data_IF_632482393587
#
_entry.id   IF_632482393587
#
_cell.length_a   1.000
_cell.length_b   1.000
_cell.length_c   1.000
_cell.angle_alpha   90.00
_cell.angle_beta   90.00
_cell.angle_gamma   90.00
#
_symmetry.space_group_name_H-M   'P 1'
#
loop_
_entity.id
_entity.type
_entity.pdbx_description
1 polymer ?
#
# COMPACT_ATOMS: atom_id res chain seq x y z
N UNK A 1 -12.00 7.12 36.70
CA UNK A 1 -13.20 6.25 36.61
C UNK A 1 -12.93 4.81 36.97
N UNK A 2 -13.99 4.03 37.13
CA UNK A 2 -13.90 2.62 37.46
C UNK A 2 -14.12 1.80 36.20
N UNK A 3 -13.18 0.92 35.90
CA UNK A 3 -13.22 0.08 34.71
C UNK A 3 -13.31 -1.37 35.12
N UNK A 4 -14.38 -2.04 34.69
CA UNK A 4 -14.53 -3.47 34.85
C UNK A 4 -14.70 -4.07 33.46
N UNK A 5 -13.74 -4.91 33.07
CA UNK A 5 -13.62 -5.35 31.69
C UNK A 5 -13.36 -6.85 31.65
N UNK A 6 -13.92 -7.52 30.64
CA UNK A 6 -13.70 -8.92 30.40
C UNK A 6 -13.54 -9.13 28.90
N UNK A 7 -12.54 -9.90 28.52
CA UNK A 7 -12.28 -10.21 27.12
C UNK A 7 -11.96 -11.68 26.97
N UNK A 8 -12.63 -12.33 26.04
CA UNK A 8 -12.35 -13.71 25.68
C UNK A 8 -12.24 -13.80 24.17
N UNK A 9 -11.15 -14.38 23.70
CA UNK A 9 -10.83 -14.41 22.28
C UNK A 9 -10.32 -15.80 21.94
N UNK A 10 -10.73 -16.29 20.78
CA UNK A 10 -10.28 -17.59 20.29
C UNK A 10 -10.19 -17.54 18.78
N UNK A 11 -9.07 -18.00 18.24
CA UNK A 11 -8.88 -18.00 16.81
C UNK A 11 -7.52 -18.53 16.45
N UNK A 12 -7.41 -18.98 15.21
CA UNK A 12 -6.14 -19.48 14.71
C UNK A 12 -5.08 -18.38 14.72
N UNK A 13 -5.47 -17.17 14.35
CA UNK A 13 -4.60 -16.01 14.34
C UNK A 13 -5.29 -14.88 15.06
N UNK A 14 -4.55 -14.19 15.93
CA UNK A 14 -5.09 -13.13 16.75
C UNK A 14 -4.08 -12.01 16.84
N UNK A 15 -4.58 -10.78 16.79
CA UNK A 15 -3.79 -9.58 17.03
C UNK A 15 -4.59 -8.67 17.94
N UNK A 16 -3.93 -8.18 19.00
CA UNK A 16 -4.62 -7.39 20.00
C UNK A 16 -3.72 -6.25 20.44
N UNK A 17 -4.26 -5.05 20.47
CA UNK A 17 -3.53 -3.88 20.92
C UNK A 17 -3.91 -3.58 22.36
N UNK B 1 17.34 -15.60 -26.92
CA UNK B 1 16.57 -15.63 -25.65
C UNK B 1 15.34 -16.51 -25.73
N UNK B 2 15.21 -17.42 -24.77
CA UNK B 2 14.10 -18.36 -24.77
C UNK B 2 13.84 -18.84 -23.35
N UNK B 3 12.57 -18.88 -22.98
CA UNK B 3 12.14 -19.37 -21.68
C UNK B 3 11.12 -20.47 -21.92
N UNK B 4 11.31 -21.61 -21.27
CA UNK B 4 10.35 -22.71 -21.31
C UNK B 4 10.07 -23.11 -19.87
N UNK B 5 8.97 -22.59 -19.33
CA UNK B 5 8.65 -22.74 -17.92
C UNK B 5 7.35 -23.53 -17.83
N UNK B 6 7.38 -24.60 -17.06
CA UNK B 6 6.21 -25.45 -16.84
C UNK B 6 6.01 -25.57 -15.34
N UNK B 7 4.82 -25.25 -14.89
CA UNK B 7 4.47 -25.32 -13.47
C UNK B 7 3.16 -26.08 -13.35
N UNK B 8 3.22 -27.26 -12.74
CA UNK B 8 2.07 -28.13 -12.58
C UNK B 8 1.84 -28.38 -11.10
N UNK B 9 0.59 -28.28 -10.68
CA UNK B 9 0.23 -28.39 -9.27
C UNK B 9 -1.04 -29.21 -9.15
N UNK B 10 -1.23 -29.80 -7.98
CA UNK B 10 -2.43 -30.56 -7.66
C UNK B 10 -2.57 -30.67 -6.16
N UNK B 11 -3.80 -30.47 -5.68
CA UNK B 11 -4.05 -30.63 -4.26
C UNK B 11 -5.48 -30.30 -3.91
N UNK B 12 -5.90 -30.80 -2.76
CA UNK B 12 -7.23 -30.52 -2.26
C UNK B 12 -7.43 -29.02 -2.10
N UNK B 13 -6.47 -28.36 -1.47
CA UNK B 13 -6.49 -26.91 -1.29
C UNK B 13 -5.20 -26.35 -1.86
N UNK B 14 -5.33 -25.37 -2.74
CA UNK B 14 -4.19 -24.69 -3.35
C UNK B 14 -4.37 -23.20 -3.14
N UNK B 15 -3.37 -22.58 -2.54
CA UNK B 15 -3.38 -21.16 -2.28
C UNK B 15 -2.07 -20.56 -2.76
N UNK B 16 -2.12 -19.28 -3.11
CA UNK B 16 -0.94 -18.60 -3.61
C UNK B 16 -1.17 -17.10 -3.53
N UNK B 17 -0.07 -16.37 -3.47
CA UNK B 17 -0.13 -14.91 -3.46
C UNK B 17 0.66 -14.38 -4.65
N UNK C 1 16.13 -3.16 -16.99
CA UNK C 1 15.75 -4.58 -16.85
C UNK C 1 15.06 -5.09 -18.09
N UNK C 2 15.80 -5.86 -18.90
CA UNK C 2 15.32 -6.30 -20.20
C UNK C 2 15.14 -7.81 -20.20
N UNK C 3 14.17 -8.26 -20.99
CA UNK C 3 13.93 -9.69 -21.21
C UNK C 3 13.83 -10.44 -19.89
N UNK C 4 13.18 -9.83 -18.90
CA UNK C 4 13.20 -10.32 -17.53
C UNK C 4 11.80 -10.54 -16.99
N UNK C 5 11.70 -11.53 -16.10
CA UNK C 5 10.49 -11.85 -15.37
C UNK C 5 10.66 -11.34 -13.95
N UNK C 6 9.69 -10.59 -13.47
CA UNK C 6 9.79 -9.91 -12.18
C UNK C 6 8.51 -10.19 -11.41
N UNK C 7 8.66 -10.59 -10.16
CA UNK C 7 7.57 -10.71 -9.22
C UNK C 7 8.00 -10.07 -7.91
N UNK C 8 7.15 -9.20 -7.37
CA UNK C 8 7.47 -8.45 -6.18
C UNK C 8 6.30 -8.46 -5.23
N UNK C 9 6.60 -8.29 -3.94
CA UNK C 9 5.60 -8.18 -2.89
C UNK C 9 6.17 -7.29 -1.80
N UNK C 10 5.32 -6.48 -1.18
CA UNK C 10 5.78 -5.53 -0.17
C UNK C 10 4.61 -5.14 0.70
N UNK C 11 4.61 -5.61 1.94
CA UNK C 11 3.61 -5.17 2.88
C UNK C 11 3.33 -6.13 4.01
N UNK C 12 2.15 -6.02 4.57
CA UNK C 12 1.70 -6.85 5.68
C UNK C 12 0.78 -7.91 5.12
N UNK C 13 1.17 -9.17 5.28
CA UNK C 13 0.45 -10.30 4.72
C UNK C 13 0.03 -11.22 5.86
N UNK C 14 -1.10 -11.88 5.68
CA UNK C 14 -1.64 -12.82 6.65
C UNK C 14 -2.37 -13.91 5.90
N UNK C 15 -1.97 -15.15 6.11
CA UNK C 15 -2.54 -16.29 5.43
C UNK C 15 -2.91 -17.36 6.45
N UNK C 16 -4.15 -17.81 6.40
CA UNK C 16 -4.62 -18.93 7.20
C UNK C 16 -5.15 -19.98 6.25
N UNK C 17 -5.10 -21.24 6.67
CA UNK C 17 -5.43 -22.32 5.77
C UNK C 17 -5.47 -23.65 6.51
N UNK D 1 15.99 -6.43 -36.03
CA UNK D 1 15.56 -5.71 -34.79
C UNK D 1 16.59 -4.75 -34.25
N UNK D 2 16.29 -3.45 -34.33
CA UNK D 2 17.19 -2.42 -33.84
C UNK D 2 16.46 -1.42 -32.97
N UNK D 3 17.13 -1.00 -31.90
CA UNK D 3 16.57 -0.12 -30.88
C UNK D 3 17.62 0.90 -30.50
N UNK D 4 17.18 2.14 -30.30
CA UNK D 4 18.02 3.22 -29.82
C UNK D 4 17.28 3.97 -28.71
N UNK D 5 17.88 3.99 -27.52
CA UNK D 5 17.27 4.62 -26.36
C UNK D 5 18.26 5.61 -25.78
N UNK D 6 17.79 6.81 -25.47
CA UNK D 6 18.60 7.87 -24.88
C UNK D 6 17.80 8.48 -23.75
N UNK D 7 18.42 8.57 -22.58
CA UNK D 7 17.82 9.15 -21.39
C UNK D 7 18.84 10.09 -20.79
N UNK D 8 18.44 11.32 -20.53
CA UNK D 8 19.40 12.37 -20.21
C UNK D 8 18.76 13.35 -19.25
N UNK D 9 19.40 13.55 -18.10
CA UNK D 9 18.86 14.34 -17.01
C UNK D 9 19.96 15.27 -16.52
N UNK D 10 19.59 16.52 -16.24
CA UNK D 10 20.52 17.53 -15.78
C UNK D 10 19.82 18.46 -14.80
N UNK D 11 20.46 18.73 -13.68
CA UNK D 11 19.88 19.64 -12.71
C UNK D 11 20.73 19.75 -11.47
N UNK D 12 20.34 20.71 -10.62
CA UNK D 12 21.05 20.95 -9.38
C UNK D 12 20.82 19.81 -8.41
N UNK D 13 19.56 19.51 -8.12
CA UNK D 13 19.15 18.36 -7.31
C UNK D 13 18.33 17.44 -8.19
N UNK D 14 18.70 16.16 -8.19
CA UNK D 14 18.12 15.17 -9.08
C UNK D 14 17.80 13.91 -8.30
N UNK D 15 16.68 13.28 -8.64
CA UNK D 15 16.30 11.99 -8.10
C UNK D 15 15.71 11.14 -9.21
N UNK D 16 16.28 9.97 -9.42
CA UNK D 16 15.78 9.00 -10.38
C UNK D 16 15.40 7.73 -9.64
N UNK D 17 14.20 7.24 -9.90
CA UNK D 17 13.65 6.13 -9.15
C UNK D 17 13.04 5.10 -10.09
N UNK E 1 -4.69 10.63 31.39
CA UNK E 1 -3.26 11.02 31.23
C UNK E 1 -3.01 11.84 30.00
N UNK E 2 -2.52 13.06 30.21
CA UNK E 2 -2.32 13.98 29.09
C UNK E 2 -1.34 13.41 28.09
N UNK E 3 -1.60 13.68 26.82
CA UNK E 3 -0.63 13.50 25.75
C UNK E 3 -0.34 14.85 25.13
N UNK E 4 0.87 15.36 25.38
CA UNK E 4 1.32 16.62 24.80
C UNK E 4 2.33 16.29 23.72
N UNK E 5 1.88 16.32 22.47
CA UNK E 5 2.66 15.92 21.32
C UNK E 5 2.82 17.13 20.43
N UNK E 6 4.04 17.39 20.00
CA UNK E 6 4.37 18.56 19.21
C UNK E 6 5.31 18.13 18.09
N UNK E 7 4.97 18.50 16.86
CA UNK E 7 5.83 18.31 15.71
C UNK E 7 5.90 19.61 14.93
N UNK E 8 7.11 20.06 14.66
CA UNK E 8 7.34 21.29 13.93
C UNK E 8 8.35 21.03 12.82
N UNK E 9 8.08 21.58 11.65
CA UNK E 9 8.95 21.42 10.49
C UNK E 9 8.99 22.74 9.76
N UNK E 10 10.18 23.13 9.30
CA UNK E 10 10.36 24.36 8.57
C UNK E 10 11.43 24.15 7.50
N UNK E 11 11.21 24.71 6.33
CA UNK E 11 12.20 24.63 5.29
C UNK E 11 11.73 25.25 4.01
N UNK E 12 12.70 25.56 3.16
CA UNK E 12 12.38 26.11 1.85
C UNK E 12 11.55 25.13 1.04
N UNK E 13 11.89 23.84 1.15
CA UNK E 13 11.18 22.78 0.45
C UNK E 13 10.97 21.63 1.43
N UNK E 14 9.78 21.05 1.40
CA UNK E 14 9.38 20.03 2.36
C UNK E 14 8.61 18.94 1.65
N UNK E 15 8.91 17.70 2.01
CA UNK E 15 8.14 16.53 1.61
C UNK E 15 7.91 15.69 2.84
N UNK E 16 6.66 15.44 3.18
CA UNK E 16 6.30 14.79 4.42
C UNK E 16 5.23 13.75 4.17
N UNK E 17 5.20 12.74 5.03
CA UNK E 17 4.24 11.65 4.91
C UNK E 17 3.81 11.19 6.30
N UNK F 1 -5.35 -2.40 25.46
CA UNK F 1 -5.34 -0.92 25.30
C UNK F 1 -6.71 -0.30 25.46
N UNK F 2 -6.77 0.78 26.24
CA UNK F 2 -7.97 1.61 26.37
C UNK F 2 -7.73 3.01 25.84
N UNK F 3 -6.70 3.67 26.35
CA UNK F 3 -6.25 4.96 25.84
C UNK F 3 -5.03 4.70 24.98
N UNK F 4 -5.12 5.03 23.70
CA UNK F 4 -4.11 4.59 22.75
C UNK F 4 -3.92 5.63 21.67
N UNK F 5 -2.74 5.58 21.06
CA UNK F 5 -2.46 6.27 19.81
C UNK F 5 -1.76 5.27 18.91
N UNK F 6 -2.35 5.00 17.75
CA UNK F 6 -1.90 3.97 16.85
C UNK F 6 -1.67 4.59 15.49
N UNK F 7 -0.59 4.19 14.84
CA UNK F 7 -0.16 4.78 13.59
C UNK F 7 0.58 3.72 12.79
N UNK F 8 0.03 3.38 11.63
CA UNK F 8 0.55 2.28 10.82
C UNK F 8 0.74 2.72 9.38
N UNK F 9 1.79 2.18 8.77
CA UNK F 9 2.07 2.37 7.36
C UNK F 9 2.49 1.03 6.80
N UNK F 10 2.03 0.71 5.59
CA UNK F 10 2.28 -0.61 5.03
C UNK F 10 2.19 -0.52 3.52
N UNK F 11 3.32 -0.69 2.85
CA UNK F 11 3.34 -0.72 1.41
C UNK F 11 4.61 -0.17 0.79
N UNK F 12 4.48 0.30 -0.43
CA UNK F 12 5.58 0.89 -1.17
C UNK F 12 5.47 2.41 -1.06
N UNK F 13 6.34 2.99 -0.24
CA UNK F 13 6.29 4.41 0.08
C UNK F 13 7.54 5.07 -0.48
N UNK F 14 7.37 6.28 -1.01
CA UNK F 14 8.45 7.02 -1.63
C UNK F 14 8.29 8.49 -1.27
N UNK F 15 9.41 9.14 -0.97
CA UNK F 15 9.48 10.57 -0.75
C UNK F 15 10.74 11.08 -1.41
N UNK F 16 10.58 11.88 -2.45
CA UNK F 16 11.69 12.29 -3.29
C UNK F 16 11.62 13.78 -3.58
N UNK F 17 12.78 14.34 -3.91
CA UNK F 17 12.88 15.73 -4.30
C UNK F 17 13.73 15.84 -5.56
N UNK G 1 -16.39 8.21 34.66
CA UNK G 1 -17.59 7.32 34.54
C UNK G 1 -17.30 5.87 34.88
N UNK G 2 -18.35 5.09 35.03
CA UNK G 2 -18.25 3.66 35.33
C UNK G 2 -18.46 2.87 34.05
N UNK G 3 -17.51 2.00 33.75
CA UNK G 3 -17.54 1.18 32.55
C UNK G 3 -17.63 -0.28 32.93
N UNK G 4 -18.67 -0.95 32.48
CA UNK G 4 -18.81 -2.39 32.61
C UNK G 4 -18.96 -2.96 31.22
N UNK G 5 -18.00 -3.79 30.82
CA UNK G 5 -17.87 -4.21 29.43
C UNK G 5 -17.60 -5.70 29.38
N UNK G 6 -18.14 -6.35 28.34
CA UNK G 6 -17.91 -7.76 28.08
C UNK G 6 -17.73 -7.94 26.59
N UNK G 7 -16.72 -8.70 26.20
CA UNK G 7 -16.45 -8.98 24.81
C UNK G 7 -16.11 -10.45 24.63
N UNK G 8 -16.78 -11.09 23.67
CA UNK G 8 -16.48 -12.46 23.30
C UNK G 8 -16.36 -12.52 21.79
N UNK G 9 -15.26 -13.08 21.31
CA UNK G 9 -14.93 -13.09 19.90
C UNK G 9 -14.41 -14.46 19.53
N UNK G 10 -14.81 -14.95 18.37
CA UNK G 10 -14.35 -16.23 17.85
C UNK G 10 -14.24 -16.14 16.34
N UNK G 11 -13.12 -16.59 15.82
CA UNK G 11 -12.92 -16.57 14.38
C UNK G 11 -11.54 -17.08 14.02
N UNK G 12 -11.42 -17.52 12.78
CA UNK G 12 -10.14 -17.99 12.28
C UNK G 12 -9.11 -16.88 12.32
N UNK G 13 -9.50 -15.67 11.96
CA UNK G 13 -8.63 -14.51 11.97
C UNK G 13 -9.34 -13.39 12.72
N UNK G 14 -8.61 -12.72 13.60
CA UNK G 14 -9.16 -11.67 14.44
C UNK G 14 -8.17 -10.54 14.55
N UNK G 15 -8.68 -9.31 14.51
CA UNK G 15 -7.90 -8.12 14.78
C UNK G 15 -8.70 -7.22 15.70
N UNK G 16 -8.07 -6.75 16.77
CA UNK G 16 -8.77 -5.97 17.78
C UNK G 16 -7.88 -4.84 18.24
N UNK G 17 -8.44 -3.63 18.29
CA UNK G 17 -7.71 -2.47 18.76
C UNK G 17 -8.11 -2.20 20.21
N UNK H 1 13.61 -13.23 -29.11
CA UNK H 1 12.82 -13.28 -27.84
C UNK H 1 11.61 -14.18 -27.95
N UNK H 2 11.47 -15.10 -27.01
CA UNK H 2 10.38 -16.06 -27.02
C UNK H 2 10.12 -16.56 -25.62
N UNK H 3 8.83 -16.61 -25.25
CA UNK H 3 8.40 -17.13 -23.97
C UNK H 3 7.39 -18.25 -24.24
N UNK H 4 7.58 -19.39 -23.60
CA UNK H 4 6.64 -20.50 -23.66
C UNK H 4 6.35 -20.91 -22.23
N UNK H 5 5.24 -20.42 -21.69
CA UNK H 5 4.91 -20.60 -20.29
C UNK H 5 3.62 -21.39 -20.22
N UNK H 6 3.64 -22.48 -19.47
CA UNK H 6 2.49 -23.34 -19.27
C UNK H 6 2.28 -23.50 -17.78
N UNK H 7 1.07 -23.18 -17.33
CA UNK H 7 0.71 -23.27 -15.93
C UNK H 7 -0.59 -24.05 -15.82
N UNK H 8 -0.51 -25.24 -15.23
CA UNK H 8 -1.66 -26.12 -15.09
C UNK H 8 -1.90 -26.40 -13.61
N UNK H 9 -3.15 -26.32 -13.20
CA UNK H 9 -3.53 -26.45 -11.80
C UNK H 9 -4.79 -27.28 -11.69
N UNK H 10 -4.98 -27.90 -10.53
CA UNK H 10 -6.17 -28.67 -10.24
C UNK H 10 -6.33 -28.80 -8.74
N UNK H 11 -7.56 -28.62 -8.26
CA UNK H 11 -7.82 -28.81 -6.85
C UNK H 11 -9.25 -28.49 -6.51
N UNK H 12 -9.68 -29.03 -5.37
CA UNK H 12 -11.02 -28.76 -4.88
C UNK H 12 -11.23 -27.27 -4.69
N UNK H 13 -10.28 -26.61 -4.05
CA UNK H 13 -10.31 -25.16 -3.84
C UNK H 13 -9.02 -24.58 -4.39
N UNK H 14 -9.16 -23.58 -5.26
CA UNK H 14 -8.02 -22.90 -5.84
C UNK H 14 -8.21 -21.41 -5.62
N UNK H 15 -7.22 -20.78 -4.99
CA UNK H 15 -7.24 -19.36 -4.71
C UNK H 15 -5.94 -18.75 -5.16
N UNK H 16 -5.99 -17.47 -5.51
CA UNK H 16 -4.82 -16.77 -5.99
C UNK H 16 -5.05 -15.27 -5.88
N UNK H 17 -3.97 -14.53 -5.81
CA UNK H 17 -4.04 -13.08 -5.77
C UNK H 17 -3.25 -12.52 -6.94
N UNK I 1 12.22 -0.96 -18.98
CA UNK I 1 11.85 -2.40 -18.87
C UNK I 1 11.18 -2.89 -20.13
N UNK I 2 11.91 -3.64 -20.93
CA UNK I 2 11.46 -4.06 -22.25
C UNK I 2 11.29 -5.57 -22.28
N UNK I 3 10.32 -6.02 -23.07
CA UNK I 3 10.11 -7.44 -23.32
C UNK I 3 10.00 -8.21 -22.01
N UNK I 4 9.33 -7.63 -21.02
CA UNK I 4 9.35 -8.14 -19.67
C UNK I 4 7.94 -8.39 -19.14
N UNK I 5 7.86 -9.38 -18.27
CA UNK I 5 6.63 -9.73 -17.55
C UNK I 5 6.80 -9.24 -16.13
N UNK I 6 5.82 -8.51 -15.63
CA UNK I 6 5.90 -7.86 -14.34
C UNK I 6 4.62 -8.15 -13.57
N UNK I 7 4.77 -8.57 -12.33
CA UNK I 7 3.66 -8.71 -11.40
C UNK I 7 4.07 -8.09 -10.08
N UNK I 8 3.22 -7.24 -9.53
CA UNK I 8 3.53 -6.51 -8.32
C UNK I 8 2.34 -6.54 -7.38
N UNK I 9 2.64 -6.39 -6.09
CA UNK I 9 1.63 -6.30 -5.05
C UNK I 9 2.19 -5.43 -3.94
N UNK I 10 1.33 -4.64 -3.31
CA UNK I 10 1.77 -3.70 -2.29
C UNK I 10 0.58 -3.34 -1.42
N UNK I 11 0.58 -3.82 -0.18
CA UNK I 11 -0.43 -3.41 0.76
C UNK I 11 -0.70 -4.39 1.87
N UNK I 12 -1.90 -4.30 2.43
CA UNK I 12 -2.35 -5.15 3.52
C UNK I 12 -3.25 -6.21 2.93
N UNK I 13 -2.86 -7.47 3.07
CA UNK I 13 -3.56 -8.60 2.50
C UNK I 13 -3.98 -9.54 3.62
N UNK I 14 -5.11 -10.21 3.41
CA UNK I 14 -5.64 -11.16 4.37
C UNK I 14 -6.36 -12.25 3.58
N UNK I 15 -5.94 -13.49 3.79
CA UNK I 15 -6.51 -14.62 3.09
C UNK I 15 -6.87 -15.71 4.09
N UNK I 16 -8.10 -16.17 4.01
CA UNK I 16 -8.58 -17.30 4.79
C UNK I 16 -9.08 -18.35 3.81
N UNK I 17 -9.04 -19.61 4.22
CA UNK I 17 -9.35 -20.68 3.30
C UNK I 17 -9.38 -22.02 4.02
N UNK J 1 12.24 -3.92 -38.07
CA UNK J 1 11.80 -3.23 -36.83
C UNK J 1 12.82 -2.27 -36.26
N UNK J 2 12.50 -0.97 -36.32
CA UNK J 2 13.39 0.06 -35.82
C UNK J 2 12.64 1.05 -34.94
N UNK J 3 13.30 1.43 -33.84
CA UNK J 3 12.73 2.30 -32.82
C UNK J 3 13.77 3.34 -32.40
N UNK J 4 13.31 4.56 -32.20
CA UNK J 4 14.14 5.64 -31.68
C UNK J 4 13.39 6.36 -30.58
N UNK J 5 13.98 6.37 -29.39
CA UNK J 5 13.36 6.97 -28.21
C UNK J 5 14.34 7.97 -27.62
N UNK J 6 13.86 9.15 -27.30
CA UNK J 6 14.65 10.20 -26.68
C UNK J 6 13.84 10.79 -25.55
N UNK J 7 14.45 10.87 -24.37
CA UNK J 7 13.83 11.43 -23.18
C UNK J 7 14.84 12.37 -22.55
N UNK J 8 14.43 13.59 -22.27
CA UNK J 8 15.37 14.64 -21.93
C UNK J 8 14.72 15.60 -20.95
N UNK J 9 15.35 15.79 -19.81
CA UNK J 9 14.80 16.56 -18.70
C UNK J 9 15.88 17.49 -18.18
N UNK J 10 15.50 18.72 -17.88
CA UNK J 10 16.42 19.74 -17.40
C UNK J 10 15.71 20.64 -16.42
N UNK J 11 16.34 20.90 -15.28
CA UNK J 11 15.74 21.79 -14.30
C UNK J 11 16.58 21.90 -13.05
N UNK J 12 16.17 22.83 -12.20
CA UNK J 12 16.87 23.06 -10.94
C UNK J 12 16.65 21.90 -9.99
N UNK J 13 15.39 21.58 -9.72
CA UNK J 13 14.99 20.42 -8.94
C UNK J 13 14.19 19.50 -9.83
N UNK J 14 14.55 18.22 -9.84
CA UNK J 14 13.99 17.25 -10.76
C UNK J 14 13.68 15.97 -10.01
N UNK J 15 12.57 15.34 -10.37
CA UNK J 15 12.19 14.04 -9.84
C UNK J 15 11.61 13.19 -10.97
N UNK J 16 12.21 12.03 -11.21
CA UNK J 16 11.72 11.08 -12.18
C UNK J 16 11.34 9.80 -11.47
N UNK J 17 10.15 9.30 -11.75
CA UNK J 17 9.60 8.17 -11.01
C UNK J 17 9.01 7.15 -11.97
N UNK K 1 -9.07 11.85 29.46
CA UNK K 1 -7.64 12.26 29.32
C UNK K 1 -7.40 13.11 28.09
N UNK K 2 -6.91 14.31 28.33
CA UNK K 2 -6.71 15.26 27.24
C UNK K 2 -5.72 14.71 26.23
N UNK K 3 -5.97 15.01 24.96
CA UNK K 3 -5.00 14.84 23.90
C UNK K 3 -4.71 16.21 23.30
N UNK K 4 -3.52 16.73 23.56
CA UNK K 4 -3.07 18.00 23.02
C UNK K 4 -2.05 17.70 21.93
N UNK K 5 -2.49 17.75 20.69
CA UNK K 5 -1.69 17.37 19.53
C UNK K 5 -1.54 18.59 18.66
N UNK K 6 -0.32 18.87 18.24
CA UNK K 6 0.01 20.05 17.47
C UNK K 6 0.95 19.64 16.36
N UNK K 7 0.63 20.03 15.14
CA UNK K 7 1.50 19.87 13.98
C UNK K 7 1.56 21.18 13.24
N UNK K 8 2.76 21.66 12.98
CA UNK K 8 3.00 22.89 12.26
C UNK K 8 4.02 22.66 11.16
N UNK K 9 3.75 23.22 9.99
CA UNK K 9 4.63 23.10 8.85
C UNK K 9 4.66 24.43 8.13
N UNK K 10 5.85 24.84 7.69
CA UNK K 10 6.03 26.08 6.97
C UNK K 10 7.10 25.89 5.92
N UNK K 11 6.89 26.47 4.76
CA UNK K 11 7.89 26.41 3.72
C UNK K 11 7.42 27.05 2.45
N UNK K 12 8.40 27.38 1.60
CA UNK K 12 8.09 27.96 0.30
C UNK K 12 7.27 26.98 -0.53
N UNK K 13 7.61 25.70 -0.45
CA UNK K 13 6.92 24.64 -1.16
C UNK K 13 6.71 23.48 -0.21
N UNK K 14 5.52 22.88 -0.25
CA UNK K 14 5.13 21.85 0.69
C UNK K 14 4.37 20.75 -0.04
N UNK K 15 4.68 19.51 0.30
CA UNK K 15 3.92 18.36 -0.12
C UNK K 15 3.69 17.48 1.09
N UNK K 16 2.44 17.22 1.41
CA UNK K 16 2.08 16.54 2.64
C UNK K 16 1.02 15.50 2.37
N UNK K 17 0.99 14.48 3.21
CA UNK K 17 0.04 13.39 3.07
C UNK K 17 -0.39 12.90 4.45
N UNK L 1 -9.57 -1.09 23.31
CA UNK L 1 -9.58 0.40 23.17
C UNK L 1 -10.96 1.01 23.33
N UNK L 2 -11.02 2.07 24.14
CA UNK L 2 -12.23 2.88 24.27
C UNK L 2 -12.01 4.29 23.77
N UNK L 3 -10.98 4.96 24.28
CA UNK L 3 -10.54 6.26 23.81
C UNK L 3 -9.31 6.03 22.95
N UNK L 4 -9.39 6.37 21.68
CA UNK L 4 -8.38 5.96 20.73
C UNK L 4 -8.18 7.02 19.66
N UNK L 5 -7.00 6.99 19.07
CA UNK L 5 -6.72 7.70 17.82
C UNK L 5 -6.01 6.72 16.92
N UNK L 6 -6.58 6.48 15.76
CA UNK L 6 -6.11 5.45 14.84
C UNK L 6 -5.89 6.10 13.48
N UNK L 7 -4.80 5.71 12.83
CA UNK L 7 -4.36 6.34 11.59
C UNK L 7 -3.62 5.30 10.79
N UNK L 8 -4.14 4.97 9.61
CA UNK L 8 -3.61 3.89 8.80
C UNK L 8 -3.41 4.35 7.37
N UNK L 9 -2.35 3.83 6.76
CA UNK L 9 -2.06 4.04 5.35
C UNK L 9 -1.63 2.71 4.76
N UNK L 10 -2.08 2.41 3.55
CA UNK L 10 -1.81 1.11 2.97
C UNK L 10 -1.89 1.21 1.45
N UNK L 11 -0.75 1.07 0.80
CA UNK L 11 -0.73 1.07 -0.65
C UNK L 11 0.53 1.63 -1.25
N UNK L 12 0.42 2.13 -2.46
CA UNK L 12 1.51 2.74 -3.19
C UNK L 12 1.40 4.25 -3.04
N UNK L 13 2.24 4.83 -2.21
CA UNK L 13 2.19 6.24 -1.86
C UNK L 13 3.43 6.93 -2.40
N UNK L 14 3.26 8.13 -2.92
CA UNK L 14 4.33 8.89 -3.52
C UNK L 14 4.17 10.35 -3.13
N UNK L 15 5.28 11.01 -2.82
CA UNK L 15 5.33 12.44 -2.57
C UNK L 15 6.59 12.97 -3.22
N UNK L 16 6.44 13.79 -4.24
CA UNK L 16 7.55 14.22 -5.07
C UNK L 16 7.47 15.71 -5.33
N UNK L 17 8.63 16.29 -5.65
CA UNK L 17 8.71 17.68 -6.01
C UNK L 17 9.56 17.83 -7.26
N UNK M 1 -20.78 9.27 32.60
CA UNK M 1 -21.96 8.38 32.46
C UNK M 1 -21.66 6.93 32.78
N UNK M 2 -22.72 6.13 32.90
CA UNK M 2 -22.61 4.71 33.18
C UNK M 2 -22.79 3.93 31.90
N UNK M 3 -21.83 3.07 31.59
CA UNK M 3 -21.84 2.28 30.37
C UNK M 3 -21.93 0.81 30.73
N UNK M 4 -22.97 0.14 30.26
CA UNK M 4 -23.09 -1.31 30.37
C UNK M 4 -23.22 -1.85 28.96
N UNK M 5 -22.25 -2.68 28.55
CA UNK M 5 -22.11 -3.06 27.16
C UNK M 5 -21.83 -4.55 27.08
N UNK M 6 -22.35 -5.19 26.04
CA UNK M 6 -22.11 -6.60 25.76
C UNK M 6 -21.92 -6.75 24.27
N UNK M 7 -20.90 -7.49 23.87
CA UNK M 7 -20.62 -7.74 22.46
C UNK M 7 -20.27 -9.21 22.27
N UNK M 8 -20.92 -9.84 21.30
CA UNK M 8 -20.61 -11.20 20.91
C UNK M 8 -20.48 -11.23 19.40
N UNK M 9 -19.36 -11.78 18.92
CA UNK M 9 -19.02 -11.76 17.50
C UNK M 9 -18.49 -13.13 17.12
N UNK M 10 -18.87 -13.59 15.94
CA UNK M 10 -18.40 -14.86 15.42
C UNK M 10 -18.28 -14.75 13.90
N UNK M 11 -17.15 -15.19 13.38
CA UNK M 11 -16.94 -15.13 11.95
C UNK M 11 -15.56 -15.63 11.59
N UNK M 12 -15.43 -16.04 10.34
CA UNK M 12 -14.13 -16.50 9.85
C UNK M 12 -13.11 -15.38 9.91
N UNK M 13 -13.52 -14.17 9.57
CA UNK M 13 -12.65 -13.00 9.61
C UNK M 13 -13.37 -11.90 10.36
N UNK M 14 -12.66 -11.23 11.26
CA UNK M 14 -13.23 -10.20 12.12
C UNK M 14 -12.25 -9.07 12.26
N UNK M 15 -12.77 -7.84 12.23
CA UNK M 15 -11.99 -6.64 12.52
C UNK M 15 -12.81 -5.77 13.45
N UNK M 16 -12.19 -5.31 14.52
CA UNK M 16 -12.91 -4.56 15.55
C UNK M 16 -12.02 -3.42 16.03
N UNK M 17 -12.60 -2.23 16.10
CA UNK M 17 -11.89 -1.07 16.60
C UNK M 17 -12.29 -0.82 18.04
N UNK N 1 9.87 -10.86 -31.29
CA UNK N 1 9.08 -10.94 -30.02
C UNK N 1 7.86 -11.84 -30.15
N UNK N 2 7.74 -12.78 -29.23
CA UNK N 2 6.64 -13.74 -29.27
C UNK N 2 6.38 -14.28 -27.87
N UNK N 3 5.10 -14.34 -27.52
CA UNK N 3 4.66 -14.89 -26.25
C UNK N 3 3.66 -16.00 -26.54
N UNK N 4 3.85 -17.16 -25.92
CA UNK N 4 2.92 -18.27 -26.01
C UNK N 4 2.62 -18.72 -24.59
N UNK N 5 1.51 -18.23 -24.04
CA UNK N 5 1.16 -18.43 -22.65
C UNK N 5 -0.12 -19.24 -22.60
N UNK N 6 -0.09 -20.35 -21.87
CA UNK N 6 -1.24 -21.22 -21.70
C UNK N 6 -1.45 -21.40 -20.21
N UNK N 7 -2.67 -21.10 -19.76
CA UNK N 7 -3.03 -21.22 -18.36
C UNK N 7 -4.33 -22.02 -18.27
N UNK N 8 -4.25 -23.21 -17.71
CA UNK N 8 -5.39 -24.11 -17.59
C UNK N 8 -5.63 -24.42 -16.12
N UNK N 9 -6.89 -24.35 -15.71
CA UNK N 9 -7.27 -24.50 -14.32
C UNK N 9 -8.53 -25.35 -14.24
N UNK N 10 -8.73 -25.99 -13.09
CA UNK N 10 -9.91 -26.78 -12.82
C UNK N 10 -10.09 -26.93 -11.32
N UNK N 11 -11.32 -26.77 -10.85
CA UNK N 11 -11.58 -26.98 -9.44
C UNK N 11 -13.03 -26.69 -9.11
N UNK N 12 -13.46 -27.24 -7.97
CA UNK N 12 -14.80 -26.99 -7.49
C UNK N 12 -15.03 -25.50 -7.28
N UNK N 13 -14.09 -24.85 -6.63
CA UNK N 13 -14.13 -23.41 -6.39
C UNK N 13 -12.85 -22.81 -6.93
N UNK N 14 -12.98 -21.79 -7.77
CA UNK N 14 -11.85 -21.08 -8.34
C UNK N 14 -12.05 -19.61 -8.10
N UNK N 15 -11.07 -18.99 -7.46
CA UNK N 15 -11.11 -17.57 -7.14
C UNK N 15 -9.80 -16.93 -7.58
N UNK N 16 -9.86 -15.65 -7.90
CA UNK N 16 -8.69 -14.93 -8.36
C UNK N 16 -8.95 -13.44 -8.24
N UNK N 17 -7.87 -12.68 -8.14
CA UNK N 17 -7.94 -11.23 -8.07
C UNK N 17 -7.15 -10.65 -9.24
N UNK O 1 8.29 1.23 -20.97
CA UNK O 1 7.93 -0.20 -20.88
C UNK O 1 7.27 -0.69 -22.15
N UNK O 2 8.03 -1.42 -22.97
CA UNK O 2 7.59 -1.82 -24.29
C UNK O 2 7.44 -3.33 -24.35
N UNK O 3 6.48 -3.77 -25.16
CA UNK O 3 6.28 -5.19 -25.42
C UNK O 3 6.15 -5.99 -24.13
N UNK O 4 5.48 -5.42 -23.14
CA UNK O 4 5.50 -5.96 -21.80
C UNK O 4 4.10 -6.22 -21.28
N UNK O 5 4.00 -7.24 -20.43
CA UNK O 5 2.78 -7.60 -19.72
C UNK O 5 2.93 -7.14 -18.29
N UNK O 6 1.93 -6.42 -17.80
CA UNK O 6 2.00 -5.78 -16.49
C UNK O 6 0.73 -6.11 -15.74
N UNK O 7 0.87 -6.55 -14.49
CA UNK O 7 -0.25 -6.71 -13.58
C UNK O 7 0.15 -6.11 -12.24
N UNK O 8 -0.72 -5.28 -11.68
CA UNK O 8 -0.42 -4.55 -10.46
C UNK O 8 -1.61 -4.62 -9.53
N UNK O 9 -1.34 -4.50 -8.24
CA UNK O 9 -2.35 -4.43 -7.20
C UNK O 9 -1.80 -3.57 -6.07
N UNK O 10 -2.67 -2.80 -5.44
CA UNK O 10 -2.25 -1.87 -4.40
C UNK O 10 -3.44 -1.54 -3.53
N UNK O 11 -3.45 -2.04 -2.31
CA UNK O 11 -4.47 -1.65 -1.37
C UNK O 11 -4.74 -2.65 -0.27
N UNK O 12 -5.94 -2.58 0.28
CA UNK O 12 -6.39 -3.45 1.35
C UNK O 12 -7.28 -4.51 0.74
N UNK O 13 -6.87 -5.76 0.86
CA UNK O 13 -7.57 -6.89 0.27
C UNK O 13 -7.99 -7.84 1.36
N UNK O 14 -9.10 -8.53 1.14
CA UNK O 14 -9.64 -9.50 2.08
C UNK O 14 -10.34 -10.58 1.28
N UNK O 15 -9.92 -11.82 1.46
CA UNK O 15 -10.47 -12.95 0.73
C UNK O 15 -10.82 -14.05 1.71
N UNK O 16 -12.06 -14.53 1.63
CA UNK O 16 -12.52 -15.67 2.38
C UNK O 16 -13.01 -16.70 1.39
N UNK O 17 -12.96 -17.97 1.77
CA UNK O 17 -13.25 -19.02 0.83
C UNK O 17 -13.28 -20.38 1.53
N UNK P 1 8.49 -1.41 -40.10
CA UNK P 1 8.03 -0.75 -38.85
C UNK P 1 9.03 0.22 -38.27
N UNK P 2 8.72 1.50 -38.31
CA UNK P 2 9.59 2.54 -37.77
C UNK P 2 8.82 3.50 -36.89
N UNK P 3 9.47 3.88 -35.78
CA UNK P 3 8.88 4.73 -34.75
C UNK P 3 9.91 5.76 -34.31
N UNK P 4 9.44 6.98 -34.09
CA UNK P 4 10.26 8.06 -33.55
C UNK P 4 9.50 8.75 -32.43
N UNK P 5 10.07 8.75 -31.24
CA UNK P 5 9.44 9.32 -30.06
C UNK P 5 10.41 10.31 -29.44
N UNK P 6 9.91 11.50 -29.11
CA UNK P 6 10.69 12.54 -28.47
C UNK P 6 9.86 13.10 -27.32
N UNK P 7 10.47 13.18 -26.15
CA UNK P 7 9.84 13.71 -24.94
C UNK P 7 10.84 14.64 -24.30
N UNK P 8 10.41 15.86 -24.01
CA UNK P 8 11.34 16.90 -23.64
C UNK P 8 10.66 17.84 -22.65
N UNK P 9 11.29 18.02 -21.49
CA UNK P 9 10.74 18.77 -20.38
C UNK P 9 11.81 19.70 -19.84
N UNK P 10 11.40 20.92 -19.52
CA UNK P 10 12.32 21.94 -19.02
C UNK P 10 11.59 22.82 -18.02
N UNK P 11 12.21 23.07 -16.88
CA UNK P 11 11.59 23.93 -15.90
C UNK P 11 12.42 24.02 -14.65
N UNK P 12 12.00 24.94 -13.77
CA UNK P 12 12.69 25.15 -12.51
C UNK P 12 12.47 23.98 -11.57
N UNK P 13 11.21 23.64 -11.32
CA UNK P 13 10.82 22.47 -10.55
C UNK P 13 10.02 21.55 -11.47
N UNK P 14 10.41 20.29 -11.50
CA UNK P 14 9.85 19.32 -12.44
C UNK P 14 9.55 18.02 -11.72
N UNK P 15 8.45 17.39 -12.09
CA UNK P 15 8.08 16.08 -11.59
C UNK P 15 7.51 15.24 -12.73
N UNK P 16 8.12 14.10 -12.98
CA UNK P 16 7.64 13.15 -13.98
C UNK P 16 7.28 11.86 -13.28
N UNK P 17 6.08 11.35 -13.58
CA UNK P 17 5.55 10.20 -12.86
C UNK P 17 4.97 9.20 -13.85
N UNK Q 1 -13.44 13.06 27.51
CA UNK Q 1 -12.02 13.48 27.40
C UNK Q 1 -11.78 14.36 26.19
N UNK Q 2 -11.31 15.57 26.44
CA UNK Q 2 -11.10 16.53 25.37
C UNK Q 2 -10.09 16.01 24.36
N UNK Q 3 -10.34 16.32 23.10
CA UNK Q 3 -9.36 16.18 22.04
C UNK Q 3 -9.09 17.56 21.47
N UNK Q 4 -7.89 18.08 21.74
CA UNK Q 4 -7.45 19.37 21.22
C UNK Q 4 -6.42 19.10 20.13
N UNK Q 5 -6.85 19.16 18.89
CA UNK Q 5 -6.04 18.81 17.74
C UNK Q 5 -5.90 20.05 16.88
N UNK Q 6 -4.67 20.34 16.48
CA UNK Q 6 -4.36 21.54 15.73
C UNK Q 6 -3.40 21.16 14.62
N UNK Q 7 -3.72 21.57 13.40
CA UNK Q 7 -2.83 21.42 12.26
C UNK Q 7 -2.78 22.75 11.52
N UNK Q 8 -1.57 23.24 11.28
CA UNK Q 8 -1.36 24.50 10.59
C UNK Q 8 -0.33 24.29 9.50
N UNK Q 9 -0.58 24.87 8.33
CA UNK Q 9 0.31 24.77 7.19
C UNK Q 9 0.34 26.11 6.49
N UNK Q 10 1.52 26.54 6.07
CA UNK Q 10 1.70 27.79 5.38
C UNK Q 10 2.77 27.63 4.33
N UNK Q 11 2.56 28.23 3.17
CA UNK Q 11 3.58 28.19 2.15
C UNK Q 11 3.11 28.85 0.88
N UNK Q 12 4.08 29.20 0.05
CA UNK Q 12 3.79 29.79 -1.25
C UNK Q 12 2.98 28.82 -2.10
N UNK Q 13 3.33 27.54 -2.03
CA UNK Q 13 2.65 26.49 -2.77
C UNK Q 13 2.44 25.31 -1.84
N UNK Q 14 1.27 24.71 -1.90
CA UNK Q 14 0.87 23.66 -0.98
C UNK Q 14 0.14 22.57 -1.73
N UNK Q 15 0.45 21.33 -1.42
CA UNK Q 15 -0.30 20.17 -1.87
C UNK Q 15 -0.53 19.27 -0.66
N UNK Q 16 -1.79 19.00 -0.36
CA UNK Q 16 -2.14 18.30 0.87
C UNK Q 16 -3.19 17.25 0.57
N UNK Q 17 -3.22 16.21 1.40
CA UNK Q 17 -4.16 15.11 1.23
C UNK Q 17 -4.60 14.60 2.59
N UNK R 1 -13.79 0.23 21.16
CA UNK R 1 -13.82 1.71 21.04
C UNK R 1 -15.20 2.32 21.20
N UNK R 2 -15.29 3.37 22.02
CA UNK R 2 -16.50 4.16 22.16
C UNK R 2 -16.28 5.58 21.69
N UNK R 3 -15.26 6.25 22.21
CA UNK R 3 -14.83 7.56 21.76
C UNK R 3 -13.59 7.35 20.91
N UNK R 4 -13.67 7.72 19.64
CA UNK R 4 -12.64 7.33 18.69
C UNK R 4 -12.44 8.41 17.65
N UNK R 5 -11.27 8.40 17.06
CA UNK R 5 -10.98 9.12 15.83
C UNK R 5 -10.24 8.17 14.91
N UNK R 6 -10.82 7.94 13.74
CA UNK R 6 -10.33 6.94 12.82
C UNK R 6 -10.09 7.60 11.47
N UNK R 7 -9.00 7.24 10.82
CA UNK R 7 -8.56 7.88 9.60
C UNK R 7 -7.81 6.87 8.78
N UNK R 8 -8.31 6.56 7.60
CA UNK R 8 -7.76 5.49 6.77
C UNK R 8 -7.56 5.98 5.35
N UNK R 9 -6.50 5.47 4.74
CA UNK R 9 -6.20 5.71 3.33
C UNK R 9 -5.75 4.40 2.74
N UNK R 10 -6.19 4.11 1.52
CA UNK R 10 -5.91 2.83 0.90
C UNK R 10 -5.98 2.95 -0.60
N UNK R 11 -4.83 2.83 -1.26
CA UNK R 11 -4.80 2.85 -2.70
C UNK R 11 -3.53 3.43 -3.28
N UNK R 12 -3.64 3.95 -4.50
CA UNK R 12 -2.55 4.58 -5.20
C UNK R 12 -2.68 6.08 -5.03
N UNK R 13 -1.84 6.66 -4.18
CA UNK R 13 -1.91 8.06 -3.81
C UNK R 13 -0.67 8.77 -4.33
N UNK R 14 -0.85 9.98 -4.82
CA UNK R 14 0.21 10.77 -5.40
C UNK R 14 0.03 12.23 -5.00
N UNK R 15 1.14 12.87 -4.66
CA UNK R 15 1.18 14.30 -4.39
C UNK R 15 2.44 14.85 -5.02
N UNK R 16 2.29 15.68 -6.04
CA UNK R 16 3.40 16.14 -6.84
C UNK R 16 3.31 17.64 -7.08
N UNK R 17 4.46 18.23 -7.38
CA UNK R 17 4.55 19.63 -7.72
C UNK R 17 5.40 19.80 -8.97
#
# INVERSE_FOLDING_TARGET
GLFDIVKKIAGHIVSSI
GLFDIVKKIAGHIVSSI
GLFDIVKKIAGHIVSSI
GLFDIVKKIAGHIVSSI
GLFDIVKKIAGHIVSSI
GLFDIVKKIAGHIVSSI
GLFDIVKKIAGHIVSSI
GLFDIVKKIAGHIVSSI
GLFDIVKKIAGHIVSSI
GLFDIVKKIAGHIVSSI
GLFDIVKKIAGHIVSSI
GLFDIVKKIAGHIVSSI
GLFDIVKKIAGHIVSSI
GLFDIVKKIAGHIVSSI
GLFDIVKKIAGHIVSSI
GLFDIVKKIAGHIVSSI
GLFDIVKKIAGHIVSSI
GLFDIVKKIAGHIVSSI
#
